data_IF_272481996928
#
_entry.id   IF_272481996928
#
_cell.length_a   1.000
_cell.length_b   1.000
_cell.length_c   1.000
_cell.angle_alpha   90.00
_cell.angle_beta   90.00
_cell.angle_gamma   90.00
#
_symmetry.space_group_name_H-M   'P 1'
#
loop_
_entity.id
_entity.type
_entity.pdbx_description
1 polymer ?
#
# COMPACT_ATOMS: atom_id res chain seq x y z
N UNK A 1 -24.49 30.77 -51.04
CA UNK A 1 -24.46 31.11 -49.73
C UNK A 1 -24.59 30.03 -49.17
N UNK A 2 -22.87 29.97 -48.40
CA UNK A 2 -22.46 29.03 -47.71
C UNK A 2 -22.84 29.05 -46.32
N UNK A 3 -23.71 28.46 -44.83
CA UNK A 3 -24.01 28.70 -44.05
C UNK A 3 -22.93 28.25 -42.83
N UNK A 4 -22.02 29.41 -42.26
CA UNK A 4 -20.99 29.20 -41.67
C UNK A 4 -21.72 28.38 -40.43
N UNK A 5 -21.00 27.75 -39.85
CA UNK A 5 -21.24 27.07 -38.68
C UNK A 5 -21.09 27.34 -37.35
N UNK A 6 -21.44 28.03 -36.31
CA UNK A 6 -20.55 28.89 -35.03
C UNK A 6 -19.69 27.85 -34.57
N UNK A 7 -18.91 28.75 -34.08
CA UNK A 7 -17.93 28.18 -33.12
C UNK A 7 -18.21 27.65 -32.22
N UNK A 8 -19.24 27.40 -31.50
CA UNK A 8 -19.81 27.12 -30.29
C UNK A 8 -20.39 24.93 -30.61
N UNK A 9 -21.44 25.32 -32.14
CA UNK A 9 -21.56 23.67 -32.68
C UNK A 9 -20.02 22.78 -32.99
N UNK A 10 -19.19 23.40 -33.21
CA UNK A 10 -17.91 22.96 -33.11
C UNK A 10 -17.05 22.78 -31.88
N UNK A 11 -17.28 22.74 -30.87
CA UNK A 11 -16.96 23.19 -29.72
C UNK A 11 -17.73 21.44 -29.24
N UNK A 12 -18.93 21.90 -29.15
CA UNK A 12 -20.15 21.20 -28.71
C UNK A 12 -19.89 19.83 -29.08
N UNK A 13 -19.68 19.55 -30.73
CA UNK A 13 -19.46 18.31 -31.21
C UNK A 13 -17.87 17.48 -31.07
N UNK A 14 -17.29 18.14 -30.75
CA UNK A 14 -15.73 17.63 -30.45
C UNK A 14 -15.48 17.21 -28.60
N UNK A 15 -16.56 17.45 -27.82
CA UNK A 15 -16.99 17.58 -27.20
C UNK A 15 -17.33 15.99 -27.20
N UNK A 16 -19.10 15.95 -27.52
CA UNK A 16 -19.41 15.00 -27.84
C UNK A 16 -18.78 13.70 -28.49
N UNK A 17 -17.77 13.58 -29.32
CA UNK A 17 -17.24 12.53 -29.96
C UNK A 17 -15.90 12.14 -28.67
N UNK A 18 -15.65 12.94 -28.37
CA UNK A 18 -14.29 12.89 -27.42
C UNK A 18 -15.10 11.30 -25.80
N UNK A 19 -16.43 11.98 -25.50
CA UNK A 19 -17.37 11.25 -24.58
C UNK A 19 -17.96 10.14 -25.29
N UNK A 20 -18.10 9.82 -26.59
CA UNK A 20 -18.56 8.93 -27.06
C UNK A 20 -17.38 7.96 -27.38
N UNK A 21 -16.42 8.33 -27.20
CA UNK A 21 -15.29 7.75 -27.36
C UNK A 21 -14.73 7.27 -26.01
N UNK A 22 -15.12 7.47 -25.25
CA UNK A 22 -14.79 7.48 -23.53
C UNK A 22 -15.63 6.11 -23.65
N UNK A 23 -17.31 6.42 -23.76
CA UNK A 23 -18.09 5.02 -23.74
C UNK A 23 -17.95 4.22 -24.16
N UNK A 24 -17.38 3.92 -25.57
CA UNK A 24 -16.95 2.94 -26.27
C UNK A 24 -15.68 1.92 -25.48
N UNK A 25 -14.68 2.77 -25.33
CA UNK A 25 -13.43 2.54 -24.26
C UNK A 25 -14.00 1.71 -22.81
N UNK A 26 -14.92 1.83 -22.40
CA UNK A 26 -15.45 1.93 -21.14
C UNK A 26 -16.23 0.14 -21.63
N UNK A 27 -16.77 0.03 -22.73
CA UNK A 27 -17.70 -1.30 -22.91
C UNK A 27 -16.50 -1.90 -23.91
N UNK A 28 -15.44 -1.81 -24.31
CA UNK A 28 -14.62 -2.56 -24.39
C UNK A 28 -13.74 -3.49 -23.29
N UNK A 29 -13.06 -2.57 -22.23
CA UNK A 29 -12.72 -3.21 -20.81
C UNK A 29 -13.90 -3.87 -20.35
N UNK A 30 -15.03 -3.96 -20.24
CA UNK A 30 -16.08 -4.50 -19.96
C UNK A 30 -15.86 -5.67 -20.79
N UNK A 31 -16.24 -5.75 -21.89
CA UNK A 31 -16.12 -7.06 -22.78
C UNK A 31 -14.79 -7.74 -22.38
N UNK A 32 -13.55 -6.91 -22.60
CA UNK A 32 -12.19 -7.25 -21.98
C UNK A 32 -12.04 -8.15 -20.38
N UNK A 33 -12.87 -7.59 -19.72
CA UNK A 33 -13.16 -8.58 -18.26
C UNK A 33 -13.94 -9.30 -18.51
N UNK A 34 -15.06 -8.80 -19.02
CA UNK A 34 -15.89 -10.22 -19.14
C UNK A 34 -15.36 -11.50 -19.68
N UNK A 35 -14.77 -11.21 -20.70
CA UNK A 35 -13.88 -12.50 -21.49
C UNK A 35 -12.39 -13.38 -20.56
N UNK A 36 -11.93 -12.40 -19.79
CA UNK A 36 -11.23 -13.13 -19.08
C UNK A 36 -11.75 -13.60 -17.86
N UNK A 37 -13.00 -12.82 -17.03
CA UNK A 37 -13.39 -13.88 -16.24
C UNK A 37 -14.62 -15.19 -17.18
N UNK A 38 -14.68 -15.29 -17.71
CA UNK A 38 -15.21 -16.46 -18.65
C UNK A 38 -14.86 -17.06 -18.84
N UNK A 39 -13.03 -17.14 -19.04
CA UNK A 39 -11.42 -17.51 -19.44
C UNK A 39 -11.42 -18.53 -18.10
N UNK A 40 -11.51 -17.90 -17.16
CA UNK A 40 -11.41 -17.85 -15.41
C UNK A 40 -11.97 -18.71 -15.06
N UNK A 41 -13.49 -19.14 -15.67
CA UNK A 41 -14.69 -19.42 -15.21
C UNK A 41 -15.26 -20.90 -15.72
N UNK A 42 -14.75 -21.60 -16.32
CA UNK A 42 -14.99 -23.01 -17.49
C UNK A 42 -15.01 -23.74 -16.96
N UNK A 43 -16.08 -24.10 -16.11
CA UNK A 43 -17.18 -25.24 -14.86
C UNK A 43 -16.46 -26.56 -15.25
N UNK A 44 -15.92 -27.43 -14.43
CA UNK A 44 -16.64 -28.79 -14.17
C UNK A 44 -17.22 -28.67 -12.84
N UNK A 45 -18.19 -29.30 -12.71
CA UNK A 45 -19.91 -28.76 -12.19
C UNK A 45 -20.21 -28.48 -11.18
N UNK A 46 -21.20 -27.84 -10.63
CA UNK A 46 -22.30 -27.59 -10.12
C UNK A 46 -22.12 -27.36 -8.79
N UNK A 47 -22.36 -25.66 -7.94
CA UNK A 47 -23.22 -25.79 -6.81
C UNK A 47 -23.58 -24.39 -7.14
N UNK A 48 -24.41 -23.39 -6.45
CA UNK A 48 -25.65 -22.51 -6.22
C UNK A 48 -25.35 -21.28 -6.49
N UNK A 49 -25.87 -20.53 -7.30
CA UNK A 49 -25.41 -18.94 -7.43
C UNK A 49 -25.60 -18.25 -6.20
N UNK A 50 -24.29 -17.14 -6.08
CA UNK A 50 -24.07 -16.26 -4.71
C UNK A 50 -25.07 -15.34 -5.28
N UNK A 51 -26.15 -15.28 -4.35
CA UNK A 51 -27.20 -14.21 -4.16
C UNK A 51 -26.29 -13.01 -3.89
N UNK A 52 -27.15 -11.70 -4.74
CA UNK A 52 -26.81 -10.47 -4.21
C UNK A 52 -25.70 -10.07 -3.12
N UNK A 53 -24.62 -9.27 -3.79
CA UNK A 53 -24.05 -8.50 -2.94
C UNK A 53 -24.76 -7.00 -2.52
N UNK A 54 -25.45 -7.62 -1.22
CA UNK A 54 -26.48 -6.70 -0.56
C UNK A 54 -25.28 -6.01 0.73
N UNK A 55 -24.93 -4.61 0.59
CA UNK A 55 -24.13 -3.82 1.43
C UNK A 55 -25.31 -3.66 2.75
N UNK A 56 -24.74 -4.40 3.60
CA UNK A 56 -25.50 -4.07 4.83
C UNK A 56 -24.81 -3.26 5.86
N UNK A 57 -24.87 -2.03 6.18
CA UNK A 57 -24.49 -1.22 7.17
C UNK A 57 -24.96 -1.50 8.54
N UNK A 58 -23.75 -2.40 9.08
CA UNK A 58 -24.41 -2.89 10.32
C UNK A 58 -23.02 -2.98 11.61
N UNK A 59 -23.13 -1.51 12.47
CA UNK A 59 -22.62 -1.70 13.83
C UNK A 59 -21.20 -2.14 14.15
N UNK A 60 -20.26 -1.24 14.23
CA UNK A 60 -19.42 -1.09 15.55
C UNK A 60 -18.02 -1.89 14.73
N UNK A 61 -16.88 -1.55 13.88
CA UNK A 61 -15.80 -1.04 13.88
C UNK A 61 -15.19 -0.45 12.64
N UNK A 62 -14.23 0.52 12.74
CA UNK A 62 -13.93 1.46 12.05
C UNK A 62 -12.99 0.57 10.86
N UNK A 63 -13.35 1.43 9.44
CA UNK A 63 -12.85 0.60 8.13
C UNK A 63 -11.01 0.94 8.07
N UNK A 64 -10.65 -0.07 8.06
CA UNK A 64 -8.88 -0.59 8.43
C UNK A 64 -8.46 -0.08 6.77
N UNK A 65 -7.93 0.91 6.36
CA UNK A 65 -7.59 2.13 5.25
C UNK A 65 -6.87 1.64 4.52
N UNK A 66 -5.97 -0.04 4.91
CA UNK A 66 -5.83 -0.37 3.84
C UNK A 66 -6.68 -1.82 2.79
N UNK A 67 -6.14 -1.80 1.59
CA UNK A 67 -6.66 -2.99 1.27
C UNK A 67 -5.80 -4.20 1.35
N UNK A 68 -5.21 -4.71 2.41
CA UNK A 68 -4.57 -5.89 3.45
C UNK A 68 -5.77 -6.91 2.05
N UNK A 69 -5.44 -7.17 1.52
CA UNK A 69 -5.84 -7.95 0.18
C UNK A 69 -5.64 -9.80 1.71
N UNK A 70 -6.09 -10.07 2.97
CA UNK A 70 -5.94 -10.64 3.86
C UNK A 70 -6.18 -12.12 3.42
N UNK A 71 -5.23 -12.30 2.28
CA UNK A 71 -5.99 -14.37 1.60
C UNK A 71 -7.75 -13.85 0.86
N UNK A 72 -7.38 -14.73 -0.12
CA UNK A 72 -8.51 -14.91 -0.78
C UNK A 72 -8.99 -16.28 0.13
N UNK A 73 -9.75 -16.06 1.19
CA UNK A 73 -10.90 -17.03 1.36
C UNK A 73 -12.17 -17.12 1.10
N UNK A 74 -12.52 -17.58 -0.13
CA UNK A 74 -14.12 -17.76 -0.20
C UNK A 74 -14.49 -19.22 0.34
N UNK A 75 -15.79 -19.16 0.97
CA UNK A 75 -16.28 -20.19 1.70
C UNK A 75 -16.52 -21.75 1.37
N UNK A 76 -16.00 -21.83 0.23
CA UNK A 76 -15.40 -23.53 0.29
C UNK A 76 -14.12 -23.22 -0.57
N UNK A 77 -13.72 -24.94 0.12
CA UNK A 77 -11.93 -24.76 0.55
C UNK A 77 -11.65 -25.09 -1.28
N UNK A 78 -11.24 -24.52 -2.11
CA UNK A 78 -11.09 -24.09 -3.25
C UNK A 78 -10.21 -22.79 -3.34
N UNK A 79 -8.71 -23.29 -2.93
CA UNK A 79 -7.65 -22.55 -2.35
C UNK A 79 -7.46 -22.29 -4.34
N UNK A 80 -7.83 -20.95 -4.35
CA UNK A 80 -7.39 -20.30 -5.55
C UNK A 80 -6.10 -19.53 -5.36
N UNK A 81 -4.87 -20.72 -6.00
CA UNK A 81 -3.57 -20.62 -5.95
C UNK A 81 -3.34 -19.17 -6.54
N UNK A 82 -2.99 -18.64 -6.74
CA UNK A 82 -2.93 -17.14 -7.46
C UNK A 82 -1.67 -17.50 -8.35
N UNK A 83 -1.95 -18.01 -9.82
CA UNK A 83 -1.24 -18.18 -10.92
C UNK A 83 -0.16 -17.08 -10.87
N UNK A 84 0.32 -15.91 -10.17
CA UNK A 84 0.67 -15.13 -10.19
C UNK A 84 2.25 -15.19 -9.11
N UNK A 85 2.07 -15.82 -8.08
CA UNK A 85 2.85 -16.52 -7.43
C UNK A 85 4.17 -17.38 -7.82
N UNK A 86 3.53 -18.18 -9.20
CA UNK A 86 4.86 -19.02 -9.56
C UNK A 86 5.40 -18.14 -10.55
N UNK A 87 5.02 -16.86 -10.95
CA UNK A 87 5.69 -16.14 -11.92
C UNK A 87 6.68 -15.05 -11.36
N UNK A 88 6.99 -14.48 -10.54
CA UNK A 88 7.44 -13.57 -9.52
C UNK A 88 8.58 -14.01 -8.66
N UNK A 89 8.65 -15.47 -8.47
CA UNK A 89 9.70 -16.50 -7.93
C UNK A 89 9.59 -17.64 -8.20
N UNK A 90 11.20 -18.15 -8.60
CA UNK A 90 10.93 -20.11 -8.77
C UNK A 90 11.13 -20.71 -7.97
N UNK A 91 10.85 -20.00 -6.23
CA UNK A 91 10.85 -20.80 -5.26
C UNK A 91 9.94 -20.19 -4.12
N UNK A 92 9.39 -20.19 -4.10
CA UNK A 92 7.74 -19.93 -3.36
C UNK A 92 6.83 -20.99 -2.93
N UNK A 93 7.99 -22.36 -2.81
CA UNK A 93 7.01 -23.42 -2.85
C UNK A 93 6.43 -24.01 -1.53
N UNK A 94 6.76 -23.25 -0.39
CA UNK A 94 6.38 -23.51 1.39
C UNK A 94 6.07 -22.71 2.01
N UNK A 95 6.36 -20.88 1.72
CA UNK A 95 6.06 -19.83 2.76
C UNK A 95 4.89 -19.31 2.62
N UNK A 96 4.17 -18.59 2.86
CA UNK A 96 3.02 -17.90 3.15
C UNK A 96 3.51 -16.15 2.81
N UNK A 97 2.68 -15.76 2.12
CA UNK A 97 3.51 -14.33 1.74
C UNK A 97 2.07 -13.07 1.48
N UNK A 98 2.49 -12.11 1.78
CA UNK A 98 2.08 -11.13 1.53
C UNK A 98 2.33 -10.12 0.08
N UNK A 99 1.19 -10.42 -0.67
CA UNK A 99 1.36 -9.70 -2.04
C UNK A 99 0.49 -7.63 -1.94
N UNK A 100 1.46 -6.76 -2.13
CA UNK A 100 1.21 -5.65 -2.03
C UNK A 100 1.18 -4.97 -3.51
N UNK A 101 0.23 -3.53 -3.88
CA UNK A 101 0.41 -3.19 -4.71
C UNK A 101 0.21 -1.75 -4.46
N UNK A 102 1.01 -0.97 -4.95
CA UNK A 102 1.17 0.49 -4.52
C UNK A 102 1.87 1.14 -5.58
N UNK A 103 1.67 2.62 -5.05
CA UNK A 103 1.88 3.38 -6.47
C UNK A 103 4.02 3.73 -6.23
N UNK A 104 3.86 3.48 -5.05
CA UNK A 104 5.34 3.87 -4.55
C UNK A 104 5.82 3.04 -3.06
N UNK A 105 6.75 2.82 -3.31
CA UNK A 105 7.63 1.98 -2.07
C UNK A 105 8.79 2.08 -1.57
N UNK A 106 9.43 3.08 -0.48
CA UNK A 106 10.63 2.51 0.19
C UNK A 106 11.05 1.30 0.26
N UNK A 107 11.60 0.39 -0.82
CA UNK A 107 11.93 -0.60 -0.98
C UNK A 107 13.45 -0.65 -0.22
N UNK A 108 14.34 0.29 0.05
CA UNK A 108 15.68 0.43 0.70
C UNK A 108 15.39 0.25 1.94
N UNK A 109 14.48 1.41 2.49
CA UNK A 109 14.33 1.22 4.06
C UNK A 109 13.76 -0.24 4.78
N UNK A 110 13.14 -0.82 4.33
CA UNK A 110 12.39 -2.00 4.10
C UNK A 110 13.57 -3.34 4.21
N UNK A 111 14.38 -3.01 2.75
CA UNK A 111 15.23 -4.17 2.91
C UNK A 111 16.59 -3.91 4.10
N UNK A 112 16.68 -2.84 4.18
CA UNK A 112 17.41 -2.51 5.66
C UNK A 112 16.88 -3.22 7.17
N UNK A 113 15.42 -2.61 7.04
CA UNK A 113 15.11 -3.24 8.34
C UNK A 113 14.86 -4.80 8.27
N UNK A 114 14.42 -5.39 7.26
CA UNK A 114 14.61 -6.45 6.90
C UNK A 114 15.45 -7.59 7.11
N UNK A 115 16.80 -7.11 6.86
CA UNK A 115 18.33 -7.33 7.35
C UNK A 115 18.85 -7.15 8.64
N UNK A 116 18.04 -6.50 9.58
CA UNK A 116 18.18 -6.13 11.04
C UNK A 116 17.03 -7.21 11.81
N UNK A 117 16.19 -8.09 11.17
CA UNK A 117 15.13 -8.30 11.53
C UNK A 117 13.97 -7.86 11.99
N UNK A 118 13.67 -6.89 11.59
CA UNK A 118 12.71 -5.77 11.61
C UNK A 118 11.97 -5.54 10.83
N UNK A 119 11.70 -6.16 9.93
CA UNK A 119 10.76 -5.84 9.03
C UNK A 119 10.23 -7.18 8.28
N UNK A 120 9.54 -7.57 7.58
CA UNK A 120 9.51 -8.91 6.63
C UNK A 120 10.35 -9.10 5.84
N UNK A 121 11.35 -10.40 5.59
CA UNK A 121 11.75 -10.45 3.93
C UNK A 121 10.93 -10.18 2.88
N UNK A 122 12.01 -9.64 2.12
CA UNK A 122 11.13 -9.45 0.44
C UNK A 122 11.62 -10.19 -0.32
N UNK A 123 10.68 -10.84 -0.72
CA UNK A 123 10.80 -11.96 -1.99
C UNK A 123 10.94 -11.32 -3.31
N UNK A 124 10.12 -10.02 -3.77
CA UNK A 124 10.25 -9.67 -5.08
C UNK A 124 9.47 -7.89 -4.76
N UNK A 125 10.48 -7.19 -5.57
CA UNK A 125 9.96 -5.50 -5.39
C UNK A 125 10.38 -5.01 -6.43
N UNK A 126 9.43 -5.02 -7.80
CA UNK A 126 9.45 -4.04 -8.68
C UNK A 126 8.42 -3.15 -9.33
N UNK A 127 8.58 -2.23 -9.94
CA UNK A 127 7.44 -1.52 -10.97
C UNK A 127 7.37 -2.35 -11.95
N UNK A 128 5.76 -2.90 -12.07
CA UNK A 128 5.08 -3.41 -13.05
C UNK A 128 4.46 -2.27 -13.77
N UNK A 129 5.00 -2.30 -15.29
CA UNK A 129 4.83 -1.61 -16.38
C UNK A 129 2.99 -1.99 -16.77
N UNK A 130 2.95 -3.08 -16.92
CA UNK A 130 1.88 -3.62 -17.37
C UNK A 130 0.58 -2.99 -16.39
N UNK A 131 1.01 -2.93 -15.01
CA UNK A 131 -0.30 -2.71 -14.34
C UNK A 131 0.09 -1.25 -13.81
N UNK A 132 0.86 -0.33 -14.13
CA UNK A 132 1.45 0.94 -13.51
C UNK A 132 1.72 0.76 -12.23
N UNK A 133 2.01 0.08 -11.40
CA UNK A 133 2.13 -0.13 -10.19
C UNK A 133 3.72 -0.93 -9.47
N UNK A 134 3.89 -0.48 -8.07
CA UNK A 134 4.77 -1.47 -7.30
C UNK A 134 4.06 -2.69 -7.21
N UNK A 135 4.92 -4.20 -7.25
CA UNK A 135 4.61 -5.20 -6.68
C UNK A 135 5.69 -5.68 -5.40
N UNK A 136 4.87 -5.75 -4.39
CA UNK A 136 5.73 -6.23 -3.31
C UNK A 136 5.21 -7.69 -2.96
N UNK A 137 6.55 -8.78 -3.25
CA UNK A 137 5.79 -9.98 -2.66
C UNK A 137 7.01 -10.29 -1.31
N UNK A 138 6.43 -9.96 -0.08
CA UNK A 138 7.08 -10.47 0.86
C UNK A 138 6.74 -11.42 2.25
N UNK A 139 7.68 -11.83 2.97
CA UNK A 139 7.12 -12.96 3.91
C UNK A 139 5.91 -12.42 4.47
N UNK A 140 4.93 -13.22 4.96
CA UNK A 140 3.54 -13.29 6.27
C UNK A 140 3.97 -13.49 7.19
N UNK A 141 3.94 -12.31 7.94
CA UNK A 141 4.44 -12.27 9.12
C UNK A 141 3.14 -12.55 10.37
N UNK A 142 3.07 -14.00 11.15
CA UNK A 142 2.24 -14.45 11.96
C UNK A 142 1.65 -14.13 13.21
N UNK A 143 1.31 -12.97 12.98
CA UNK A 143 0.97 -12.20 14.50
C UNK A 143 -0.18 -10.98 14.90
N UNK A 144 -0.26 -10.86 15.99
CA UNK A 144 -1.52 -9.74 16.22
C UNK A 144 -0.92 -7.83 15.71
N UNK A 145 -1.36 -7.52 15.06
CA UNK A 145 -0.81 -5.73 14.53
C UNK A 145 -1.17 -5.60 16.07
N UNK A 146 -0.24 -4.26 16.00
CA UNK A 146 -0.36 -3.88 17.83
C UNK A 146 -1.81 -2.82 17.68
N UNK A 147 -2.33 -3.01 19.29
CA UNK A 147 -3.83 -2.81 19.17
C UNK A 147 -3.24 -1.69 20.66
N UNK A 148 -2.37 -0.64 21.03
CA UNK A 148 -2.66 -0.42 22.19
C UNK A 148 -1.02 0.15 22.26
N UNK A 149 -0.85 0.56 23.87
CA UNK A 149 0.84 1.18 23.84
C UNK A 149 2.06 -0.13 23.50
N UNK A 150 3.13 0.43 23.37
CA UNK A 150 4.05 -0.94 23.31
C UNK A 150 4.60 -0.71 24.48
N UNK A 151 4.82 -2.54 24.73
CA UNK A 151 5.53 -2.66 26.17
C UNK A 151 6.91 -1.97 25.81
N UNK A 152 7.96 -1.96 27.18
CA UNK A 152 9.24 -1.88 27.55
C UNK A 152 10.09 -2.11 25.93
N UNK A 153 10.21 -3.35 25.96
CA UNK A 153 10.98 -4.54 25.17
C UNK A 153 10.54 -4.05 23.43
N UNK A 154 9.11 -3.69 23.32
CA UNK A 154 8.67 -3.96 22.08
C UNK A 154 8.73 -2.25 21.50
N UNK A 155 8.85 -1.26 22.75
CA UNK A 155 8.81 0.08 21.83
C UNK A 155 10.60 0.48 22.21
N UNK A 156 11.42 -0.66 22.50
CA UNK A 156 12.66 -0.60 22.50
C UNK A 156 13.28 -0.94 20.98
N UNK A 157 12.60 -2.08 20.47
CA UNK A 157 12.67 -2.88 19.43
C UNK A 157 12.29 -1.56 18.36
N UNK A 158 10.93 -1.72 18.63
CA UNK A 158 10.64 0.19 17.71
C UNK A 158 11.40 1.40 17.24
N UNK A 159 12.25 1.71 18.74
CA UNK A 159 13.12 2.51 18.59
C UNK A 159 14.26 2.18 17.99
N UNK A 160 14.80 0.96 18.30
CA UNK A 160 15.62 0.67 16.87
C UNK A 160 15.90 0.39 15.65
N UNK A 161 14.52 0.31 15.44
CA UNK A 161 14.11 0.17 13.99
C UNK A 161 14.38 1.73 13.53
N UNK A 162 13.53 2.49 14.07
CA UNK A 162 13.67 4.24 13.50
C UNK A 162 15.09 4.40 13.40
N UNK A 163 15.67 4.08 14.32
CA UNK A 163 16.85 4.32 14.73
C UNK A 163 17.87 4.00 13.56
N UNK A 164 17.94 2.88 12.49
CA UNK A 164 18.35 2.38 11.64
C UNK A 164 18.09 2.74 10.48
N UNK A 165 16.77 3.49 9.84
CA UNK A 165 16.43 4.44 9.09
C UNK A 165 17.14 5.44 9.07
N UNK A 166 17.01 6.64 10.18
CA UNK A 166 17.50 7.52 10.41
C UNK A 166 19.20 7.81 10.47
N UNK A 167 19.85 6.94 10.90
CA UNK A 167 21.20 6.73 10.87
C UNK A 167 21.88 6.76 8.85
N UNK A 168 20.25 6.27 8.18
CA UNK A 168 20.94 6.05 6.46
C UNK A 168 20.27 7.36 6.03
N UNK A 169 19.68 8.23 6.75
CA UNK A 169 18.98 9.47 6.30
C UNK A 169 17.86 8.86 5.45
N UNK A 170 16.97 8.15 6.19
CA UNK A 170 15.48 7.36 5.80
C UNK A 170 14.34 7.89 6.78
N UNK A 171 13.02 8.33 6.52
CA UNK A 171 12.18 7.88 7.22
C UNK A 171 11.64 7.12 7.15
N UNK A 172 10.74 7.09 8.20
CA UNK A 172 9.53 5.54 7.63
C UNK A 172 7.85 6.46 7.47
N UNK A 173 7.75 7.80 8.06
CA UNK A 173 6.65 8.60 7.46
C UNK A 173 5.38 7.91 8.13
N UNK A 174 4.97 6.98 7.82
CA UNK A 174 4.07 6.17 8.44
C UNK A 174 3.60 5.60 9.38
N UNK A 175 4.46 6.00 10.73
CA UNK A 175 4.35 5.31 11.88
C UNK A 175 3.07 5.41 12.67
N UNK A 176 2.69 4.09 12.90
CA UNK A 176 0.99 3.95 13.52
C UNK A 176 1.25 2.53 13.88
N UNK A 177 0.38 2.22 14.66
CA UNK A 177 -0.15 1.02 15.60
C UNK A 177 -0.67 0.06 14.54
N UNK A 178 -1.48 0.56 13.66
CA UNK A 178 -1.15 -0.48 12.39
C UNK A 178 -0.46 -1.39 11.70
N UNK A 179 0.86 -0.78 11.73
CA UNK A 179 1.54 -1.17 10.84
C UNK A 179 3.07 -1.64 11.64
N UNK A 180 2.74 -1.56 12.88
CA UNK A 180 3.73 -2.02 13.77
C UNK A 180 2.61 -3.79 13.94
N UNK A 181 3.28 -4.74 13.59
CA UNK A 181 3.66 -6.30 14.03
C UNK A 181 4.53 -6.51 15.39
N UNK A 182 3.64 -6.91 16.27
CA UNK A 182 4.39 -7.46 17.54
C UNK A 182 4.55 -9.40 17.03
N UNK A 183 6.11 -9.31 16.48
CA UNK A 183 6.91 -10.41 16.17
C UNK A 183 7.16 -11.52 17.38
N UNK A 184 7.08 -10.95 18.50
CA UNK A 184 7.74 -11.64 20.18
C UNK A 184 7.23 -10.91 20.77
N UNK A 185 6.14 -11.56 21.60
CA UNK A 185 5.32 -10.58 22.59
C UNK A 185 6.25 -10.20 23.73
N UNK A 186 6.33 -8.77 23.86
CA UNK A 186 7.16 -8.22 25.27
C UNK A 186 8.88 -7.86 24.85
N UNK A 187 8.99 -8.12 23.34
CA UNK A 187 10.46 -8.16 23.01
C UNK A 187 10.67 -7.60 22.07
N UNK A 188 9.76 -8.21 20.33
CA UNK A 188 10.55 -7.64 19.30
C UNK A 188 9.52 -7.03 18.16
N UNK A 189 9.21 -6.16 17.51
CA UNK A 189 8.35 -5.76 16.70
C UNK A 189 8.64 -5.94 15.14
N UNK A 190 7.90 -6.04 14.08
CA UNK A 190 8.50 -6.06 12.53
C UNK A 190 7.69 -4.71 12.16
N UNK A 191 7.84 -3.80 11.86
CA UNK A 191 7.56 -2.66 10.58
C UNK A 191 6.88 -3.65 9.16
N UNK A 192 5.61 -2.85 9.02
CA UNK A 192 5.02 -3.01 7.41
C UNK A 192 4.65 -1.82 7.04
N UNK A 193 4.26 -1.89 5.52
CA UNK A 193 4.11 -0.61 4.90
C UNK A 193 4.92 0.24 4.70
N UNK A 194 6.11 0.43 3.74
CA UNK A 194 6.75 0.90 3.57
C UNK A 194 6.35 2.19 2.71
N UNK A 195 5.32 2.44 2.35
CA UNK A 195 4.83 3.30 0.98
C UNK A 195 5.53 4.79 1.37
N UNK A 196 5.87 5.19 2.48
CA UNK A 196 5.89 6.91 2.83
C UNK A 196 7.59 6.60 3.14
N UNK A 197 8.24 5.41 3.16
CA UNK A 197 9.30 5.35 3.45
C UNK A 197 10.37 5.68 1.98
N UNK A 198 11.62 6.69 2.71
CA UNK A 198 12.31 6.64 2.00
C UNK A 198 13.77 8.45 2.18
N UNK A 199 14.11 8.89 1.34
CA UNK A 199 15.33 9.68 2.27
C UNK A 199 14.46 11.11 2.59
N UNK A 200 15.37 11.50 3.51
CA UNK A 200 14.33 12.72 4.82
C UNK A 200 15.26 14.20 3.98
N UNK A 201 16.06 14.25 2.91
CA UNK A 201 16.60 14.73 2.36
C UNK A 201 16.94 14.58 0.42
N UNK A 202 17.09 15.42 -0.18
CA UNK A 202 17.42 14.98 -1.67
C UNK A 202 18.26 14.51 -1.68
N UNK A 203 18.56 13.39 -2.16
CA UNK A 203 19.99 12.42 -2.45
C UNK A 203 20.29 13.65 -3.45
N UNK A 204 21.96 13.51 -3.80
CA UNK A 204 22.36 14.45 -4.83
C UNK A 204 23.89 13.83 -5.28
N UNK A 205 23.87 13.75 -6.49
CA UNK A 205 25.32 13.29 -7.54
C UNK A 205 26.72 14.41 -6.58
N UNK A 206 27.52 13.96 -7.61
CA UNK A 206 29.16 14.43 -6.66
C UNK A 206 29.04 15.74 -8.04
N UNK A 207 27.88 16.18 -8.96
CA UNK A 207 28.09 17.59 -9.05
C UNK A 207 26.68 18.15 -9.08
N UNK A 208 25.84 17.31 -8.04
CA UNK A 208 25.15 18.43 -6.79
C UNK A 208 23.55 18.45 -7.79
N UNK A 209 23.40 17.62 -8.56
CA UNK A 209 22.16 16.91 -9.05
C UNK A 209 21.00 16.10 -8.19
N UNK A 210 19.93 16.39 -8.22
CA UNK A 210 19.14 15.29 -7.28
C UNK A 210 19.47 14.09 -8.27
N UNK A 211 19.60 12.90 -7.62
CA UNK A 211 19.53 11.49 -8.01
C UNK A 211 18.36 11.15 -7.69
N UNK A 212 17.86 11.44 -5.97
CA UNK A 212 16.83 11.02 -5.44
C UNK A 212 15.89 12.09 -4.52
N UNK A 213 14.68 12.39 -5.02
CA UNK A 213 13.95 13.18 -3.96
C UNK A 213 13.71 12.60 -2.78
N UNK A 214 13.60 13.77 -1.35
CA UNK A 214 13.00 13.59 -0.38
C UNK A 214 11.70 13.28 -0.44
N UNK A 215 11.26 11.78 0.42
CA UNK A 215 9.85 11.83 0.53
C UNK A 215 9.02 12.57 0.62
N UNK A 216 8.19 12.84 0.05
CA UNK A 216 6.71 13.60 0.77
C UNK A 216 5.42 12.82 1.11
N UNK A 217 4.61 13.50 1.96
CA UNK A 217 3.29 13.26 1.95
C UNK A 217 2.13 13.36 0.24
N UNK A 218 0.99 12.33 0.69
CA UNK A 218 0.59 12.65 -0.64
C UNK A 218 -0.54 13.86 -0.45
N UNK A 219 -1.26 14.34 -1.91
CA UNK A 219 -2.00 15.41 -1.70
C UNK A 219 -3.39 14.74 -0.52
N UNK A 220 -3.89 13.73 -0.54
CA UNK A 220 -4.79 12.75 -0.26
C UNK A 220 -4.60 12.50 1.18
N UNK A 221 -3.35 13.24 1.63
CA UNK A 221 -2.87 12.74 3.49
C UNK A 221 -4.65 13.03 4.29
N UNK A 222 -4.84 12.32 4.81
CA UNK A 222 -5.93 12.88 6.18
C UNK A 222 -5.08 13.79 7.19
N UNK A 223 -5.51 14.93 7.52
CA UNK A 223 -5.03 15.40 8.34
C UNK A 223 -6.01 15.93 9.55
N UNK A 224 -6.86 14.72 9.71
CA UNK A 224 -8.59 15.35 10.80
C UNK A 224 -7.53 14.76 11.95
N UNK A 225 -8.23 15.94 12.93
CA UNK A 225 -7.67 15.95 14.35
C UNK A 225 -8.19 14.88 15.34
N UNK A 226 -8.26 13.87 15.06
CA UNK A 226 -8.37 12.26 15.65
C UNK A 226 -7.35 11.61 15.68
N UNK A 227 -6.36 11.90 14.68
CA UNK A 227 -4.93 11.13 14.38
C UNK A 227 -3.99 12.54 14.87
N UNK A 228 -3.25 12.18 16.07
CA UNK A 228 -1.85 13.32 16.43
C UNK A 228 -1.27 13.32 15.30
N UNK A 229 -1.44 14.31 14.68
CA UNK A 229 -0.71 14.25 13.38
C UNK A 229 0.66 15.06 14.28
N UNK A 230 2.11 14.81 13.89
CA UNK A 230 2.93 15.73 14.25
C UNK A 230 3.04 17.22 13.63
N UNK A 231 3.50 18.45 14.26
CA UNK A 231 3.73 19.38 13.83
C UNK A 231 4.41 19.29 12.48
N UNK A 232 4.34 20.17 11.71
CA UNK A 232 4.16 20.13 10.20
C UNK A 232 4.05 19.33 9.16
N UNK A 233 3.45 18.24 9.92
CA UNK A 233 2.40 17.58 8.81
C UNK A 233 1.71 18.23 7.97
N UNK A 234 1.91 18.39 6.55
CA UNK A 234 0.96 19.39 5.56
C UNK A 234 0.71 17.94 4.23
N UNK A 235 -0.04 18.40 3.13
CA UNK A 235 -0.05 17.66 2.13
C UNK A 235 1.30 18.26 0.73
N UNK A 236 1.43 17.23 0.62
CA UNK A 236 2.63 17.06 -0.34
C UNK A 236 4.14 18.10 0.23
N UNK A 237 3.85 18.10 1.37
CA UNK A 237 5.22 18.23 2.78
C UNK A 237 6.00 17.14 2.87
N UNK A 238 7.24 17.68 3.18
CA UNK A 238 8.09 16.66 3.40
C UNK A 238 8.25 16.09 4.55
N UNK A 239 8.51 14.05 4.45
CA UNK A 239 8.64 13.45 5.40
C UNK A 239 9.94 13.62 6.13
N UNK A 240 9.75 14.14 7.15
CA UNK A 240 10.87 14.35 8.21
C UNK A 240 11.22 13.66 9.28
N UNK A 241 11.95 13.43 9.78
CA UNK A 241 12.64 12.53 10.56
C UNK A 241 12.00 13.04 12.38
N UNK A 242 11.43 13.99 12.78
CA UNK A 242 10.77 14.37 13.84
C UNK A 242 9.49 13.65 13.47
N UNK A 243 8.07 13.64 12.44
CA UNK A 243 7.33 13.03 12.46
C UNK A 243 7.29 11.65 12.58
N UNK A 244 8.46 10.49 12.75
CA UNK A 244 8.08 9.49 13.18
C UNK A 244 8.79 9.46 14.69
N UNK A 245 9.65 10.32 15.40
CA UNK A 245 10.25 10.65 16.25
C UNK A 245 9.08 10.99 17.56
N UNK A 246 7.89 12.00 16.60
CA UNK A 246 7.01 12.32 17.38
C UNK A 246 5.88 11.36 17.83
N UNK A 247 5.29 10.31 16.81
CA UNK A 247 4.69 9.12 16.72
C UNK A 247 5.57 8.20 17.14
N UNK A 248 6.85 7.83 17.32
CA UNK A 248 7.29 6.53 18.42
C UNK A 248 6.88 7.37 20.25
N UNK A 249 6.99 8.15 20.20
CA UNK A 249 7.24 8.92 21.50
C UNK A 249 5.85 8.20 21.79
N UNK A 250 4.73 9.08 21.32
CA UNK A 250 2.80 8.52 20.68
C UNK A 250 2.98 7.03 21.29
N UNK A 251 3.76 6.32 20.87
CA UNK A 251 3.46 4.51 21.02
C UNK A 251 4.31 4.40 22.17
N UNK A 252 5.27 4.78 22.60
CA UNK A 252 6.14 4.34 23.74
C UNK A 252 5.82 5.03 25.12
N UNK A 253 4.76 6.08 25.85
CA UNK A 253 4.49 6.58 26.39
C UNK A 253 3.87 5.73 27.24
N UNK A 254 4.27 5.80 29.04
CA UNK A 254 3.55 4.93 29.59
C UNK A 254 1.70 5.38 29.85
N UNK A 255 0.72 4.47 30.08
CA UNK A 255 -0.56 4.75 30.56
C UNK A 255 -0.29 5.66 31.59
N UNK A 256 -1.10 6.90 31.56
CA UNK A 256 -1.54 7.55 32.75
C UNK A 256 -2.52 7.00 33.47
#
# INVERSE_FOLDING_TARGET
MTTGRSDLEIVIREVAKLLRTFDNSLQDLRAHYVALKSKLSAPNPTIPSPSRLTWAPGQGRLPQRTPSTRSFTTKERDQYQLSYKSRLTNDITKTNVVVKFTHRYGETGHCLLAEAGLAPPIHYCAFEESIGLWVIVMEYVPDQVCNGKLTEGEGTSLSRAIDFLHLKNLVFGDLRESNVIVSQPGESICLVDFEWCGPCEDVLDSQGNVLEYRVRYPTSISLDAGITSADGVTREGAIMKEHDIFRLHYMTLPIR
#
